data_IF_629694007045
#
_entry.id   IF_629694007045
#
_cell.length_a   1.000
_cell.length_b   1.000
_cell.length_c   1.000
_cell.angle_alpha   90.00
_cell.angle_beta   90.00
_cell.angle_gamma   90.00
#
_symmetry.space_group_name_H-M   'P 1'
#
loop_
_entity.id
_entity.type
_entity.pdbx_description
1 polymer ?
#
# COMPACT_ATOMS: atom_id res chain seq x y z
N UNK A 1 -16.02 18.51 4.52
CA UNK A 1 -16.79 17.57 5.34
C UNK A 1 -15.28 15.93 4.71
N UNK A 2 -14.70 15.87 6.20
CA UNK A 2 -13.78 14.85 6.31
C UNK A 2 -14.73 14.20 5.79
N UNK A 3 -14.25 13.15 4.15
CA UNK A 3 -14.42 12.03 3.49
C UNK A 3 -13.61 10.75 4.23
N UNK A 4 -14.37 9.63 5.12
CA UNK A 4 -14.67 8.66 5.46
C UNK A 4 -14.38 7.73 4.35
N UNK A 5 -13.07 6.62 4.92
CA UNK A 5 -13.31 5.63 4.06
C UNK A 5 -12.82 4.19 4.00
N UNK A 6 -12.98 3.04 3.61
CA UNK A 6 -12.48 1.53 4.21
C UNK A 6 -11.01 1.09 2.92
N UNK A 7 -10.55 0.40 3.65
CA UNK A 7 -9.97 0.09 3.18
C UNK A 7 -10.28 -1.09 1.57
N UNK A 8 -11.53 -1.45 1.47
CA UNK A 8 -12.26 -1.81 0.72
C UNK A 8 -12.86 -0.95 -0.26
N UNK A 9 -12.89 0.70 -0.12
CA UNK A 9 -13.19 1.57 -0.99
C UNK A 9 -11.60 1.76 -1.57
N UNK A 10 -10.45 1.65 -1.02
CA UNK A 10 -9.33 2.48 -1.33
C UNK A 10 -9.09 1.36 -2.74
N UNK A 11 -9.53 0.03 -2.61
CA UNK A 11 -9.27 -0.95 -3.69
C UNK A 11 -10.22 -0.92 -4.47
N UNK A 12 -11.12 -0.14 -4.14
CA UNK A 12 -12.20 -0.23 -5.33
C UNK A 12 -11.47 0.61 -6.98
N UNK A 13 -11.67 0.13 -8.00
CA UNK A 13 -11.06 0.62 -9.30
C UNK A 13 -11.58 2.22 -9.01
N UNK A 14 -12.66 2.58 -9.09
CA UNK A 14 -13.12 4.02 -9.12
C UNK A 14 -12.53 4.99 -8.11
N UNK A 15 -11.80 4.40 -6.92
CA UNK A 15 -11.62 5.74 -6.03
C UNK A 15 -10.48 6.31 -6.72
N UNK A 16 -10.72 7.68 -6.41
CA UNK A 16 -10.01 9.04 -6.28
C UNK A 16 -8.89 9.31 -5.56
N UNK A 17 -8.30 8.72 -4.56
CA UNK A 17 -6.95 8.47 -3.97
C UNK A 17 -6.04 8.59 -4.73
N UNK A 18 -4.85 9.50 -4.90
CA UNK A 18 -3.72 9.69 -5.76
C UNK A 18 -3.03 8.26 -5.47
N UNK A 19 -2.11 8.04 -7.21
CA UNK A 19 -1.17 6.89 -6.74
C UNK A 19 -0.25 6.84 -6.14
N UNK A 20 0.00 7.45 -5.30
CA UNK A 20 1.36 7.84 -4.01
C UNK A 20 1.10 8.75 -2.99
N UNK A 21 1.22 8.43 -1.50
CA UNK A 21 1.57 9.69 -0.84
C UNK A 21 3.21 9.86 -0.21
N UNK A 22 4.17 10.67 0.31
CA UNK A 22 4.94 11.06 1.13
C UNK A 22 5.11 11.26 1.99
N UNK A 23 6.16 10.67 2.74
CA UNK A 23 5.73 11.14 4.27
C UNK A 23 7.81 11.68 4.40
N UNK A 24 7.65 12.70 5.13
CA UNK A 24 9.61 13.51 5.10
C UNK A 24 9.51 12.51 6.52
N UNK A 25 10.81 11.88 6.40
CA UNK A 25 11.96 11.40 7.79
C UNK A 25 12.91 12.65 7.99
N UNK A 26 12.89 12.79 9.50
CA UNK A 26 13.83 13.95 10.06
C UNK A 26 15.18 12.42 10.50
N UNK A 27 15.63 12.32 9.91
CA UNK A 27 16.80 11.38 10.31
C UNK A 27 18.02 12.24 11.28
N UNK A 28 18.20 11.77 12.26
CA UNK A 28 19.18 12.78 13.37
C UNK A 28 20.79 13.44 13.51
N UNK A 29 20.81 13.30 11.96
CA UNK A 29 22.38 14.01 11.37
C UNK A 29 22.18 14.10 9.86
N UNK A 30 20.99 14.41 8.99
CA UNK A 30 21.30 14.58 7.62
C UNK A 30 20.29 15.89 7.46
N UNK A 31 20.15 16.04 5.83
CA UNK A 31 19.12 16.95 5.21
C UNK A 31 18.00 15.75 5.42
N UNK A 32 16.36 16.22 5.54
CA UNK A 32 15.54 15.52 5.55
C UNK A 32 15.15 14.77 4.45
N UNK A 33 15.00 13.80 4.57
CA UNK A 33 15.04 12.70 3.38
C UNK A 33 12.94 12.46 3.21
N UNK A 34 12.57 12.30 2.24
CA UNK A 34 11.03 11.69 1.69
C UNK A 34 11.41 10.59 1.45
N UNK A 35 9.91 9.66 1.92
CA UNK A 35 9.99 8.42 1.00
C UNK A 35 8.86 8.75 0.65
N UNK A 36 8.21 7.65 -0.38
CA UNK A 36 7.18 7.78 -1.35
C UNK A 36 6.52 6.29 -0.43
N UNK A 37 5.34 6.05 -1.30
CA UNK A 37 4.71 4.45 -0.77
C UNK A 37 3.46 4.91 -1.81
N UNK A 38 2.21 3.58 -1.75
CA UNK A 38 0.99 2.87 -2.26
C UNK A 38 0.47 4.02 -0.96
N UNK A 39 -0.76 4.42 -1.31
CA UNK A 39 -1.61 5.18 -0.13
C UNK A 39 -2.12 3.74 0.91
N UNK A 40 -2.29 2.76 -0.20
CA UNK A 40 -2.87 1.43 0.44
C UNK A 40 -2.32 1.16 2.10
N UNK A 41 -0.90 1.25 1.79
CA UNK A 41 0.15 0.51 2.91
C UNK A 41 -0.59 1.50 4.05
N UNK A 42 -0.16 3.04 3.93
CA UNK A 42 -0.29 4.05 5.14
C UNK A 42 -1.92 3.86 5.55
N UNK A 43 -2.95 3.50 4.19
CA UNK A 43 -4.26 3.97 5.20
C UNK A 43 -4.27 2.44 5.83
N UNK A 44 -4.00 0.99 5.40
CA UNK A 44 -4.13 0.15 5.94
C UNK A 44 -2.99 0.31 7.49
N UNK A 45 -2.00 0.57 7.47
CA UNK A 45 -1.58 0.89 8.90
C UNK A 45 -2.84 1.70 10.05
N UNK A 46 -2.77 2.49 9.13
CA UNK A 46 -3.83 3.07 9.95
C UNK A 46 -5.19 2.33 10.69
N UNK A 47 -5.78 1.27 10.15
CA UNK A 47 -6.60 0.54 9.90
C UNK A 47 -6.82 -0.35 11.21
N UNK A 48 -5.43 -1.19 10.95
CA UNK A 48 -4.95 -1.76 11.45
C UNK A 48 -4.70 -1.81 13.30
N UNK A 49 -4.14 0.15 13.44
CA UNK A 49 -4.36 0.44 14.72
C UNK A 49 -5.72 0.70 15.25
N UNK A 50 -6.65 0.94 14.74
CA UNK A 50 -8.19 1.10 14.83
C UNK A 50 -8.94 -0.05 14.85
N UNK A 51 -8.22 -1.10 14.62
CA UNK A 51 -8.83 -2.03 14.74
C UNK A 51 -8.32 -2.96 16.14
N UNK A 52 -6.84 -2.70 15.90
CA UNK A 52 -6.09 -2.43 17.16
C UNK A 52 -6.93 -2.18 18.97
N UNK A 53 -7.05 -1.14 18.55
CA UNK A 53 -8.18 -0.27 19.69
C UNK A 53 -9.14 -0.57 19.84
N UNK A 54 -10.19 -1.35 18.97
CA UNK A 54 -11.28 -1.81 19.05
C UNK A 54 -12.27 -0.90 18.65
N UNK A 55 -11.77 0.68 17.96
CA UNK A 55 -11.84 1.70 17.74
C UNK A 55 -12.74 1.53 16.05
N UNK A 56 -13.82 2.13 15.17
CA UNK A 56 -14.51 2.04 14.53
C UNK A 56 -14.14 3.37 13.52
N UNK A 57 -13.78 4.54 14.16
CA UNK A 57 -13.47 5.65 13.24
C UNK A 57 -12.17 6.20 14.47
N UNK A 58 -11.33 7.09 13.36
CA UNK A 58 -10.11 7.84 13.75
C UNK A 58 -10.91 9.09 14.58
N UNK A 59 -12.21 9.08 14.44
CA UNK A 59 -12.85 10.10 14.84
C UNK A 59 -13.34 10.11 16.65
N UNK A 60 -13.50 8.27 16.82
CA UNK A 60 -13.45 7.63 18.00
C UNK A 60 -12.87 7.35 18.96
N UNK A 61 -11.78 7.04 18.39
CA UNK A 61 -10.16 7.03 19.02
C UNK A 61 -9.58 8.29 19.37
N UNK A 62 -10.08 8.86 18.66
CA UNK A 62 -9.49 10.56 19.42
C UNK A 62 -10.05 10.88 20.84
N UNK A 63 -11.46 10.80 20.48
CA UNK A 63 -12.81 11.17 21.36
C UNK A 63 -12.27 10.45 22.99
N UNK A 64 -12.61 8.29 22.31
CA UNK A 64 -12.54 7.88 23.47
C UNK A 64 -11.01 7.44 23.83
N UNK A 65 -10.09 7.60 23.53
CA UNK A 65 -8.88 6.75 23.52
C UNK A 65 -7.43 8.01 24.01
N UNK A 66 -8.25 9.21 23.59
CA UNK A 66 -7.37 10.21 23.52
C UNK A 66 -6.01 9.57 22.47
N UNK A 67 -5.96 9.54 21.51
CA UNK A 67 -5.29 8.86 20.68
C UNK A 67 -4.98 8.95 19.06
N UNK A 68 -4.49 9.61 18.52
CA UNK A 68 -4.86 10.22 17.01
C UNK A 68 -3.54 9.36 16.24
N UNK A 69 -4.54 8.91 15.46
CA UNK A 69 -4.25 7.55 14.40
C UNK A 69 -3.24 8.05 13.35
N UNK A 70 -3.35 8.90 13.09
CA UNK A 70 -2.57 9.62 12.28
C UNK A 70 -1.05 9.90 12.53
N UNK A 71 -0.61 10.10 13.72
CA UNK A 71 0.26 10.77 14.47
C UNK A 71 0.92 9.30 14.67
N UNK A 72 0.62 8.23 15.02
CA UNK A 72 0.46 7.07 15.86
C UNK A 72 0.90 6.06 14.52
N UNK A 73 0.33 6.42 13.12
CA UNK A 73 0.65 5.51 12.21
C UNK A 73 2.59 6.65 11.31
N UNK A 74 1.98 7.72 11.39
CA UNK A 74 3.50 8.49 10.64
C UNK A 74 4.44 7.82 11.61
N UNK A 75 4.25 7.68 12.75
CA UNK A 75 5.61 7.65 13.77
C UNK A 75 6.07 6.11 14.10
N UNK A 76 4.94 5.10 13.62
CA UNK A 76 5.48 3.73 13.06
C UNK A 76 6.25 3.40 11.87
N UNK A 77 5.99 4.17 10.79
CA UNK A 77 6.11 4.39 9.25
C UNK A 77 7.90 4.80 9.77
N UNK A 78 7.78 5.71 10.02
CA UNK A 78 9.07 6.48 10.63
C UNK A 78 10.19 6.04 10.98
N UNK A 79 10.03 5.15 12.08
CA UNK A 79 10.13 4.23 13.16
C UNK A 79 11.03 3.40 11.87
N UNK A 80 10.64 2.64 10.98
CA UNK A 80 10.81 1.71 10.41
C UNK A 80 11.85 2.12 9.26
N UNK A 81 11.10 3.21 8.59
CA UNK A 81 12.25 4.14 7.43
C UNK A 81 13.73 4.51 8.90
N UNK A 82 13.37 4.79 9.58
CA UNK A 82 14.64 4.93 10.64
C UNK A 82 15.72 3.81 11.18
N UNK A 83 14.88 2.43 10.85
CA UNK A 83 15.75 1.52 11.66
C UNK A 83 16.53 0.91 10.27
N UNK A 84 15.84 1.55 8.92
CA UNK A 84 16.39 0.78 7.55
C UNK A 84 17.65 2.00 7.37
N UNK A 85 17.41 2.71 7.77
CA UNK A 85 18.65 4.01 7.27
C UNK A 85 19.58 3.48 8.05
N UNK A 86 19.32 2.99 9.04
CA UNK A 86 20.52 3.14 10.32
C UNK A 86 21.27 2.00 10.21
N UNK A 87 20.56 0.78 10.04
CA UNK A 87 21.33 -0.51 9.73
C UNK A 87 22.13 -0.51 8.34
N UNK A 88 21.57 0.43 6.65
CA UNK A 88 22.39 0.00 6.12
C UNK A 88 23.65 1.40 6.15
N UNK A 89 23.99 1.76 7.06
CA UNK A 89 24.85 2.44 7.27
C UNK A 89 25.36 1.99 8.57
N UNK A 90 25.33 1.25 9.26
CA UNK A 90 26.21 -0.03 9.97
C UNK A 90 26.95 -0.68 9.17
N UNK A 91 26.13 -1.27 8.21
CA UNK A 91 26.25 -2.06 7.49
C UNK A 91 27.06 -1.63 6.00
N UNK A 92 27.59 -0.36 5.68
CA UNK A 92 28.01 0.14 5.02
C UNK A 92 27.46 -0.33 3.03
N UNK A 93 25.83 -0.52 3.40
CA UNK A 93 25.40 -1.04 2.08
C UNK A 93 25.12 0.18 0.87
N UNK A 94 25.41 0.28 -0.85
CA UNK A 94 24.76 1.37 -1.04
C UNK A 94 23.49 0.62 -1.71
N UNK A 95 22.19 1.33 -0.48
CA UNK A 95 20.76 0.68 -0.58
C UNK A 95 19.62 2.25 -1.64
N UNK A 96 20.51 3.14 -2.07
CA UNK A 96 19.67 4.20 -2.27
C UNK A 96 18.91 4.28 -3.64
N UNK A 97 19.36 3.83 -4.00
CA UNK A 97 18.21 3.14 -5.20
C UNK A 97 16.78 2.41 -4.83
N UNK A 98 16.87 1.45 -3.94
CA UNK A 98 16.10 0.46 -2.91
C UNK A 98 15.20 0.88 -2.24
N UNK A 99 15.57 1.85 -1.25
CA UNK A 99 15.24 2.27 0.09
C UNK A 99 13.68 1.96 0.30
N UNK A 100 13.32 2.81 -0.64
CA UNK A 100 11.69 2.40 -0.29
C UNK A 100 11.06 1.51 -1.00
N UNK A 101 11.36 0.40 -1.36
CA UNK A 101 10.99 -0.71 -1.79
C UNK A 101 11.20 -1.61 -0.64
N UNK A 102 12.19 -1.28 0.05
CA UNK A 102 12.16 -1.97 1.82
C UNK A 102 11.62 -1.54 2.34
N UNK A 103 11.38 -0.75 2.88
CA UNK A 103 10.59 0.05 4.00
C UNK A 103 9.01 -0.10 3.35
N UNK A 104 9.08 -0.23 2.44
CA UNK A 104 7.92 -0.56 1.55
C UNK A 104 7.57 -2.16 1.94
N UNK A 105 8.06 -2.82 2.21
CA UNK A 105 8.25 -4.31 2.09
C UNK A 105 8.23 -4.98 3.68
N UNK A 106 8.62 -3.94 4.34
CA UNK A 106 8.64 -4.16 6.08
C UNK A 106 6.98 -3.45 6.22
N UNK A 107 6.63 -2.54 5.95
CA UNK A 107 5.62 -2.37 5.87
C UNK A 107 4.34 -3.34 5.55
N UNK A 108 4.05 -3.67 4.64
CA UNK A 108 3.58 -4.84 4.52
C UNK A 108 3.56 -6.08 5.46
N UNK A 109 4.58 -6.38 5.64
CA UNK A 109 4.75 -7.26 6.36
C UNK A 109 4.24 -7.03 7.97
N UNK A 110 4.46 -5.65 8.51
CA UNK A 110 3.35 -5.41 9.73
C UNK A 110 2.76 -5.89 9.39
N UNK A 111 1.61 -5.46 8.63
CA UNK A 111 0.05 -5.52 8.12
C UNK A 111 -0.50 -6.66 7.78
N UNK A 112 0.56 -7.64 7.65
CA UNK A 112 0.20 -8.62 7.33
C UNK A 112 0.78 -9.97 8.43
N UNK A 113 1.67 -9.27 9.49
CA UNK A 113 1.64 -9.90 11.03
C UNK A 113 3.00 -11.00 10.74
N UNK A 114 3.66 -10.80 9.38
CA UNK A 114 4.70 -11.71 8.96
C UNK A 114 5.99 -11.09 8.19
N UNK A 115 6.39 -10.55 9.29
CA UNK A 115 7.37 -9.93 9.03
C UNK A 115 8.60 -10.81 9.34
N UNK A 116 9.32 -11.10 8.61
CA UNK A 116 10.59 -11.90 7.98
C UNK A 116 11.13 -11.01 8.53
N UNK A 117 12.57 -11.00 9.44
CA UNK A 117 14.09 -10.28 9.53
C UNK A 117 14.50 -10.74 8.02
N UNK A 118 14.45 -9.79 7.30
CA UNK A 118 14.54 -10.26 5.29
C UNK A 118 16.05 -9.46 5.79
N UNK A 119 16.71 -10.48 5.09
CA UNK A 119 18.34 -10.20 4.87
C UNK A 119 18.40 -9.06 3.64
N UNK A 120 18.55 -7.80 4.28
CA UNK A 120 18.70 -6.75 3.36
C UNK A 120 19.49 -6.74 2.00
N UNK A 121 20.43 -8.08 1.80
CA UNK A 121 20.51 -8.24 0.49
C UNK A 121 20.01 -9.04 -0.82
N UNK A 122 18.60 -9.36 -0.66
CA UNK A 122 18.41 -10.10 -1.28
C UNK A 122 17.13 -9.48 -1.83
N UNK A 123 16.46 -8.51 -1.80
CA UNK A 123 15.25 -7.55 -1.90
C UNK A 123 15.75 -6.75 -2.96
N UNK A 124 17.13 -6.43 -2.73
CA UNK A 124 17.59 -5.68 -3.38
C UNK A 124 18.09 -5.38 -5.28
N UNK A 125 17.80 -6.79 -5.67
CA UNK A 125 18.38 -6.79 -7.06
C UNK A 125 17.07 -7.25 -8.43
N UNK A 126 15.68 -6.89 -7.87
CA UNK A 126 15.01 -7.11 -8.59
C UNK A 126 14.16 -5.99 -9.26
N UNK A 127 14.35 -5.40 -10.80
CA UNK A 127 13.77 -4.65 -11.22
C UNK A 127 11.68 -4.61 -11.08
N UNK A 128 11.23 -3.32 -10.60
CA UNK A 128 9.56 -3.32 -10.52
C UNK A 128 9.50 -4.48 -12.50
N UNK A 129 8.35 -5.44 -12.10
CA UNK A 129 8.09 -6.63 -13.05
C UNK A 129 7.10 -5.59 -13.88
N UNK A 130 6.71 -5.09 -15.25
CA UNK A 130 6.18 -4.75 -16.06
C UNK A 130 5.50 -6.34 -16.82
N UNK A 131 4.41 -6.20 -16.38
CA UNK A 131 3.39 -7.19 -17.19
C UNK A 131 2.54 -6.74 -18.63
N UNK A 132 2.94 -7.14 -19.54
CA UNK A 132 2.03 -6.87 -20.47
C UNK A 132 1.17 -7.53 -20.30
N UNK A 133 -0.27 -7.01 -19.91
CA UNK A 133 -1.85 -7.71 -19.79
C UNK A 133 -2.33 -7.51 -21.41
N UNK A 134 -2.23 -8.78 -22.25
CA UNK A 134 -2.38 -8.88 -23.79
C UNK A 134 -3.88 -8.39 -23.93
N UNK A 135 -4.40 -9.17 -22.86
CA UNK A 135 -6.44 -9.26 -22.79
C UNK A 135 -6.56 -7.54 -22.32
N UNK A 136 -6.13 -6.94 -21.77
CA UNK A 136 -6.39 -5.37 -21.22
C UNK A 136 -5.70 -4.49 -22.14
N UNK A 137 -4.86 -4.95 -22.84
CA UNK A 137 -4.36 -3.94 -23.60
C UNK A 137 -3.12 -2.72 -22.98
N UNK A 138 -3.19 -3.24 -21.61
CA UNK A 138 -2.27 -2.02 -20.75
C UNK A 138 -1.00 -2.62 -19.88
N UNK A 139 -0.40 -2.51 -19.97
CA UNK A 139 1.18 -2.23 -19.02
C UNK A 139 1.03 -1.94 -17.80
N UNK A 140 0.91 -3.34 -16.45
CA UNK A 140 1.12 -3.12 -15.43
C UNK A 140 2.25 -3.02 -14.64
N UNK A 141 2.94 -2.17 -14.17
CA UNK A 141 3.98 -1.89 -13.17
C UNK A 141 3.49 -2.80 -11.44
N UNK A 142 4.26 -3.97 -11.47
CA UNK A 142 4.64 -4.16 -10.02
C UNK A 142 5.37 -4.26 -9.17
N UNK A 143 5.79 -3.90 -7.63
CA UNK A 143 6.80 -3.27 -7.21
C UNK A 143 7.07 -5.13 -7.01
N UNK A 144 8.35 -5.38 -6.73
CA UNK A 144 9.16 -6.47 -6.42
C UNK A 144 9.08 -7.26 -5.44
N UNK A 145 8.76 -6.21 -4.15
CA UNK A 145 8.35 -6.74 -2.76
C UNK A 145 6.64 -7.60 -2.95
N UNK A 146 5.95 -6.80 -3.63
CA UNK A 146 4.81 -7.26 -3.69
C UNK A 146 4.63 -8.61 -4.58
N UNK A 147 5.74 -9.15 -5.35
CA UNK A 147 5.48 -10.05 -6.56
C UNK A 147 6.05 -11.17 -5.73
N UNK A 148 6.80 -10.63 -4.65
CA UNK A 148 7.75 -11.67 -4.13
C UNK A 148 6.63 -12.76 -2.98
N UNK A 149 5.69 -11.66 -2.10
CA UNK A 149 4.67 -11.92 -1.81
C UNK A 149 3.87 -12.77 -2.34
N UNK A 150 3.41 -12.20 -3.76
CA UNK A 150 2.27 -13.20 -4.14
C UNK A 150 3.04 -14.67 -4.84
N UNK A 151 4.19 -14.83 -5.10
CA UNK A 151 4.59 -15.62 -5.22
C UNK A 151 5.31 -16.71 -4.38
N UNK A 152 5.64 -15.79 -3.12
CA UNK A 152 5.58 -16.83 -1.55
C UNK A 152 3.67 -17.26 -1.73
N UNK A 153 2.42 -16.68 -1.30
CA UNK A 153 0.91 -17.08 -1.32
C UNK A 153 1.00 -17.97 -2.40
N UNK A 154 1.13 -18.02 -3.46
CA UNK A 154 1.07 -18.60 -4.63
C UNK A 154 1.91 -20.07 -5.08
N UNK A 155 3.04 -19.81 -4.21
CA UNK A 155 3.97 -21.09 -4.38
C UNK A 155 5.34 -20.96 -5.42
N UNK A 156 4.77 -19.73 -6.54
CA UNK A 156 5.28 -19.85 -7.93
C UNK A 156 4.96 -18.91 -8.05
N UNK A 157 5.62 -17.70 -8.69
CA UNK A 157 5.64 -16.54 -9.23
C UNK A 157 4.97 -16.48 -11.00
N UNK A 158 5.14 -17.74 -11.20
CA UNK A 158 3.82 -17.81 -12.71
C UNK A 158 2.59 -18.11 -12.59
N UNK A 159 1.97 -18.30 -11.31
CA UNK A 159 0.91 -18.24 -10.55
C UNK A 159 0.30 -16.73 -10.10
N UNK A 160 1.55 -16.11 -9.57
CA UNK A 160 1.00 -14.64 -8.91
C UNK A 160 1.22 -13.68 -10.19
N UNK A 161 1.83 -13.84 -11.28
CA UNK A 161 1.60 -13.38 -12.86
C UNK A 161 0.37 -13.34 -13.06
N UNK A 162 -0.46 -14.61 -12.86
CA UNK A 162 -1.52 -14.85 -13.86
C UNK A 162 -2.41 -14.01 -12.67
N UNK A 163 -2.34 -14.29 -11.44
CA UNK A 163 -3.15 -13.27 -10.65
C UNK A 163 -3.48 -11.90 -10.95
N UNK A 164 -1.98 -11.62 -10.88
CA UNK A 164 -2.13 -9.92 -11.41
C UNK A 164 -2.90 -9.59 -12.94
N UNK A 165 -2.52 -10.93 -13.57
CA UNK A 165 -3.35 -10.65 -14.82
C UNK A 165 -5.07 -10.68 -14.66
N UNK A 166 -5.36 -11.89 -13.98
CA UNK A 166 -7.05 -11.60 -13.58
C UNK A 166 -7.04 -10.27 -13.13
N UNK A 167 -6.51 -10.00 -11.99
CA UNK A 167 -6.70 -8.34 -11.14
C UNK A 167 -6.80 -7.05 -12.27
N UNK A 168 -5.99 -7.55 -13.34
CA UNK A 168 -6.22 -6.42 -14.40
C UNK A 168 -7.19 -6.39 -15.24
N UNK A 169 -7.91 -7.50 -15.34
CA UNK A 169 -9.21 -7.56 -16.09
C UNK A 169 -10.61 -7.34 -15.58
N UNK A 170 -10.33 -7.70 -13.70
CA UNK A 170 -10.97 -7.04 -13.11
C UNK A 170 -11.35 -5.93 -13.00
N UNK A 171 -10.36 -5.39 -12.90
CA UNK A 171 -10.18 -3.75 -12.85
C UNK A 171 -10.39 -3.22 -14.41
N UNK A 172 -10.23 -3.44 -15.26
CA UNK A 172 -10.97 -2.61 -16.60
C UNK A 172 -12.47 -3.17 -16.37
N UNK A 173 -12.67 -3.96 -16.44
CA UNK A 173 -14.54 -4.20 -16.55
C UNK A 173 -15.25 -3.29 -15.49
N UNK A 174 -14.66 -3.04 -14.39
CA UNK A 174 -15.30 -2.24 -13.22
C UNK A 174 -15.18 -0.62 -13.88
N UNK A 175 -13.91 -0.36 -14.33
CA UNK A 175 -13.58 1.09 -15.01
C UNK A 175 -14.73 1.12 -16.66
N UNK A 176 -15.03 0.28 -17.35
CA UNK A 176 -15.67 -0.25 -18.46
C UNK A 176 -17.27 0.23 -18.41
N UNK A 177 -17.77 -0.34 -16.87
CA UNK A 177 -18.69 -0.49 -16.07
C UNK A 177 -19.09 0.97 -16.07
N UNK A 178 -18.53 1.72 -15.39
CA UNK A 178 -18.42 3.05 -15.02
C UNK A 178 -18.15 4.32 -15.87
N UNK A 179 -18.35 3.90 -17.22
CA UNK A 179 -17.87 4.85 -18.38
C UNK A 179 -16.36 5.50 -17.57
N UNK A 180 -15.29 4.90 -17.14
CA UNK A 180 -14.43 6.02 -16.59
C UNK A 180 -13.09 5.60 -17.80
N UNK A 181 -13.34 5.10 -18.61
CA UNK A 181 -12.76 5.06 -19.86
C UNK A 181 -12.72 6.17 -21.08
N UNK A 182 -11.61 6.56 -21.39
CA UNK A 182 -11.93 7.37 -23.08
C UNK A 182 -11.68 5.97 -23.92
N UNK A 183 -11.57 6.97 -25.18
CA UNK A 183 -11.43 6.05 -26.39
C UNK A 183 -10.10 4.95 -26.55
N UNK A 184 -8.79 5.72 -25.67
CA UNK A 184 -7.70 5.73 -25.83
C UNK A 184 -7.31 4.47 -24.83
N UNK A 185 -8.69 4.24 -23.78
CA UNK A 185 -8.81 3.10 -23.00
C UNK A 185 -7.54 3.95 -21.84
N UNK A 186 -7.38 5.39 -21.57
CA UNK A 186 -7.10 6.41 -20.29
C UNK A 186 -7.93 6.44 -19.53
N UNK A 187 -7.55 6.07 -18.16
CA UNK A 187 -8.74 6.40 -17.48
C UNK A 187 -9.13 7.85 -16.87
N UNK A 188 -10.41 8.42 -16.93
CA UNK A 188 -10.74 9.46 -16.78
C UNK A 188 -11.53 9.83 -15.62
N UNK A 189 -11.80 10.71 -15.48
CA UNK A 189 -12.48 11.02 -14.47
C UNK A 189 -12.24 11.41 -12.71
N UNK A 190 -12.83 11.04 -11.97
CA UNK A 190 -11.85 11.31 -10.43
C UNK A 190 -11.03 9.60 -10.30
N UNK A 191 -11.46 8.61 -10.93
CA UNK A 191 -10.76 7.57 -10.88
C UNK A 191 -9.26 7.75 -11.62
N UNK A 192 -9.31 8.65 -12.69
CA UNK A 192 -7.89 9.36 -13.31
C UNK A 192 -6.90 9.27 -12.49
N UNK A 193 -7.14 10.09 -11.27
CA UNK A 193 -6.06 10.21 -9.79
C UNK A 193 -5.16 8.86 -9.73
N UNK A 194 -5.49 8.07 -9.64
CA UNK A 194 -4.53 6.54 -9.74
C UNK A 194 -4.07 6.10 -11.19
N UNK A 195 -3.09 5.55 -11.22
CA UNK A 195 -2.56 4.60 -12.66
C UNK A 195 -3.50 2.97 -12.29
N UNK A 196 -2.95 2.81 -13.64
CA UNK A 196 -3.66 1.22 -13.88
C UNK A 196 -2.12 0.62 -12.16
N UNK A 197 -1.08 0.72 -12.82
CA UNK A 197 -0.86 -0.34 -11.86
C UNK A 197 -0.82 -0.45 -10.33
N UNK A 198 -1.58 1.21 -9.77
CA UNK A 198 -1.90 1.42 -8.71
C UNK A 198 -3.45 1.06 -8.43
N UNK A 199 -4.30 0.86 -9.58
CA UNK A 199 -5.25 -0.23 -9.14
C UNK A 199 -5.67 -1.25 -9.07
N UNK A 200 -4.32 -1.63 -9.55
CA UNK A 200 -4.14 -4.06 -9.51
C UNK A 200 -3.33 -3.44 -8.00
N UNK A 201 -2.65 -2.94 -7.98
CA UNK A 201 -1.64 -3.33 -6.77
C UNK A 201 -2.96 -3.08 -5.25
N UNK A 202 -3.41 -2.04 -5.36
CA UNK A 202 -4.36 -1.95 -3.80
C UNK A 202 -5.05 -2.83 -4.01
N UNK A 203 -6.03 -3.74 -5.03
CA UNK A 203 -6.72 -4.99 -4.93
C UNK A 203 -6.02 -6.34 -4.91
N UNK A 204 -4.60 -6.13 -5.41
CA UNK A 204 -3.44 -7.41 -4.80
C UNK A 204 -3.12 -7.30 -3.64
N UNK A 205 -2.90 -5.74 -2.42
CA UNK A 205 -2.81 -6.12 -1.37
C UNK A 205 -4.01 -6.49 -0.54
N UNK A 206 -5.85 -5.81 -0.82
CA UNK A 206 -6.13 -6.43 -0.14
C UNK A 206 -6.62 -7.77 -0.04
N UNK A 207 -6.73 -8.18 -1.50
CA UNK A 207 -6.90 -9.75 -1.37
C UNK A 207 -5.23 -10.57 -0.52
N UNK A 208 -3.98 -10.39 -0.30
CA UNK A 208 -3.62 -10.54 0.88
C UNK A 208 -3.71 -10.23 1.87
N UNK A 209 -4.20 -9.25 2.34
CA UNK A 209 -4.89 -8.76 3.64
C UNK A 209 -6.45 -9.89 3.89
N UNK A 210 -7.11 -10.02 3.12
CA UNK A 210 -8.24 -10.67 3.33
C UNK A 210 -7.85 -12.53 3.25
N UNK A 211 -6.76 -12.53 3.07
CA UNK A 211 -6.34 -14.28 3.19
C UNK A 211 -5.23 -14.25 4.13
N UNK A 212 -5.10 -13.22 4.88
CA UNK A 212 -3.95 -13.41 5.66
C UNK A 212 -4.26 -13.37 7.29
N UNK A 213 -3.39 -14.25 8.06
CA UNK A 213 -4.11 -14.92 9.65
C UNK A 213 -3.80 -13.78 10.43
N UNK A 214 -3.82 -12.65 10.14
CA UNK A 214 -3.82 -11.28 10.87
C UNK A 214 -5.13 -11.24 11.59
N UNK A 215 -4.64 -11.29 12.83
CA UNK A 215 -5.70 -10.92 14.08
C UNK A 215 -7.37 -9.94 14.02
N UNK A 216 -7.15 -8.95 13.44
CA UNK A 216 -7.59 -7.63 13.37
C UNK A 216 -8.24 -7.80 12.22
N UNK A 217 -8.66 -9.16 11.80
CA UNK A 217 -9.49 -9.58 10.16
C UNK A 217 -10.90 -10.01 11.37
N UNK A 218 -10.51 -11.08 12.35
CA UNK A 218 -11.90 -11.40 12.54
C UNK A 218 -12.30 -10.83 14.59
N UNK A 219 -11.72 -9.17 14.43
CA UNK A 219 -12.09 -8.78 15.58
C UNK A 219 -13.86 -8.01 14.76
N UNK A 220 -14.15 -7.32 16.09
CA UNK A 220 -15.77 -7.17 16.23
C UNK A 220 -15.43 -5.29 15.18
N UNK A 221 -14.68 -4.86 15.35
CA UNK A 221 -14.11 -3.94 14.31
C UNK A 221 -12.58 -4.52 13.82
N UNK A 222 -12.99 -4.98 12.27
CA UNK A 222 -12.39 -5.85 11.52
C UNK A 222 -11.48 -4.67 10.56
N UNK A 223 -10.42 -4.55 10.39
CA UNK A 223 -9.26 -3.56 9.89
C UNK A 223 -9.56 -3.44 8.28
N UNK A 224 -11.04 -4.28 7.54
CA UNK A 224 -11.52 -3.93 6.51
C UNK A 224 -12.96 -3.29 6.79
N UNK A 225 -13.24 -2.87 8.04
CA UNK A 225 -14.70 -2.03 7.98
C UNK A 225 -14.69 -1.07 8.36
N UNK A 226 -13.96 -0.35 9.68
CA UNK A 226 -12.72 0.97 9.77
C UNK A 226 -12.96 1.97 8.88
N UNK A 227 -13.58 3.09 9.85
CA UNK A 227 -13.85 3.93 8.71
C UNK A 227 -12.19 5.13 9.11
N UNK A 228 -11.61 5.45 7.70
CA UNK A 228 -10.51 6.40 7.76
C UNK A 228 -10.65 7.34 7.19
N UNK A 229 -9.42 8.58 8.21
CA UNK A 229 -10.04 9.92 7.87
C UNK A 229 -8.67 9.61 6.26
N UNK A 230 -9.26 10.88 5.39
CA UNK A 230 -8.15 11.03 4.54
C UNK A 230 -7.44 12.04 4.69
N UNK A 231 -6.23 11.92 4.02
CA UNK A 231 -4.72 12.61 4.82
C UNK A 231 -4.31 13.38 3.28
N UNK A 232 -4.99 13.84 3.18
CA UNK A 232 -5.01 14.63 1.39
C UNK A 232 -3.31 15.65 1.57
N UNK A 233 -2.65 16.24 2.58
CA UNK A 233 -1.64 17.06 2.93
C UNK A 233 -0.13 16.15 2.46
N UNK A 234 -0.43 14.76 2.76
CA UNK A 234 0.58 13.64 2.40
C UNK A 234 0.48 13.00 0.85
N UNK A 235 -0.72 13.57 0.11
CA UNK A 235 -0.69 13.14 -0.94
C UNK A 235 -0.52 13.67 -2.39
N UNK A 236 0.13 13.13 -3.37
CA UNK A 236 0.83 13.22 -4.52
C UNK A 236 -0.01 13.73 -5.49
N UNK A 237 -0.96 14.86 -5.61
CA UNK A 237 -1.69 15.07 -6.93
C UNK A 237 -1.08 15.25 -7.83
N UNK A 238 -1.50 14.86 -9.34
CA UNK A 238 -1.13 14.76 -10.31
C UNK A 238 -1.57 16.05 -11.20
#
# INVERSE_FOLDING_TARGET
MNETFTLEDLANPMNDIPSTLVLSISLKARDGKSFSMPPFLYYAVKAKLLSRLNCKSEAQALSERNISIKDEAIKLIRGRAANFFSQVRLNNIDVSKYASSHIQAQILGDILNDIQEEDYSELSKRPAISLCVTRAKKNVTVQPYLMDRLSDYFHLERNARRFIHELTVQVKEVLEENKALDEKRAIIGAAGNASWSRKVQNKAFLYLLENSDVAELHKRQSILKVELSRDRNLEIEK
#
